data_IF_726483058782
#
_entry.id   IF_726483058782
#
_cell.length_a   1.000
_cell.length_b   1.000
_cell.length_c   1.000
_cell.angle_alpha   90.00
_cell.angle_beta   90.00
_cell.angle_gamma   90.00
#
_symmetry.space_group_name_H-M   'P 1'
#
loop_
_entity.id
_entity.type
_entity.pdbx_description
1 polymer ?
#
# COMPACT_ATOMS: atom_id res chain seq x y z
N UNK A 1 -13.37 2.50 -2.62
CA UNK A 1 -12.82 1.76 -3.59
C UNK A 1 -11.91 1.99 -4.43
N UNK A 2 -10.98 0.99 -4.74
CA UNK A 2 -9.43 1.47 -5.49
C UNK A 2 -10.30 1.48 -7.22
N UNK A 3 -10.76 2.18 -7.55
CA UNK A 3 -10.77 2.78 -8.81
C UNK A 3 -10.23 3.68 -9.33
N UNK A 4 -9.36 3.67 -10.90
CA UNK A 4 -9.23 4.87 -11.41
C UNK A 4 -9.66 5.13 -13.03
N UNK A 5 -9.55 6.29 -13.09
CA UNK A 5 -10.27 6.30 -14.46
C UNK A 5 -11.41 6.49 -15.18
N UNK A 6 -12.50 5.59 -14.13
CA UNK A 6 -13.61 5.28 -14.37
C UNK A 6 -14.35 5.51 -13.24
N UNK A 7 -15.78 5.60 -13.06
CA UNK A 7 -17.19 5.88 -12.70
C UNK A 7 -17.47 3.88 -11.87
N UNK A 8 -17.86 3.91 -11.23
CA UNK A 8 -18.70 2.52 -11.12
C UNK A 8 -20.12 2.67 -10.34
N UNK A 9 -20.68 2.11 -10.16
CA UNK A 9 -22.59 2.01 -9.11
C UNK A 9 -21.86 0.69 -8.09
N UNK A 10 -21.06 1.56 -6.78
CA UNK A 10 -21.17 1.24 -5.58
C UNK A 10 -22.79 0.36 -5.25
N UNK A 11 -22.78 -1.26 -4.86
CA UNK A 11 -24.15 -1.55 -5.03
C UNK A 11 -23.96 -2.68 -3.94
N UNK A 12 -24.66 -2.74 -2.76
CA UNK A 12 -24.66 -3.51 -1.55
C UNK A 12 -25.01 -5.08 -2.50
N UNK A 13 -23.65 -6.25 -1.29
CA UNK A 13 -23.31 -7.65 -2.29
C UNK A 13 -25.29 -8.47 -2.72
N UNK A 14 -26.16 -8.15 -1.38
CA UNK A 14 -27.66 -8.89 -1.37
C UNK A 14 -28.33 -8.23 -2.55
N UNK A 15 -28.18 -7.20 -2.52
CA UNK A 15 -29.12 -6.41 -3.86
C UNK A 15 -28.66 -6.76 -5.30
N UNK A 16 -27.54 -7.03 -5.51
CA UNK A 16 -26.62 -7.71 -6.63
C UNK A 16 -26.87 -9.03 -6.56
N UNK A 17 -26.81 -9.74 -5.99
CA UNK A 17 -28.01 -11.38 -5.79
C UNK A 17 -29.04 -11.26 -6.24
N UNK A 18 -29.79 -10.57 -5.81
CA UNK A 18 -31.06 -10.46 -6.11
C UNK A 18 -31.58 -9.77 -7.71
N UNK A 19 -30.38 -9.16 -7.90
CA UNK A 19 -30.19 -8.69 -9.45
C UNK A 19 -29.53 -9.56 -10.56
N UNK A 20 -29.08 -10.43 -9.86
CA UNK A 20 -28.36 -11.27 -10.73
C UNK A 20 -26.58 -10.58 -11.44
N UNK A 21 -26.33 -9.89 -10.58
CA UNK A 21 -25.15 -8.95 -10.71
C UNK A 21 -24.20 -9.31 -10.61
N UNK A 22 -22.79 -9.33 -11.23
CA UNK A 22 -21.75 -9.48 -10.13
C UNK A 22 -20.56 -8.26 -10.67
N UNK A 23 -19.59 -8.35 -9.91
CA UNK A 23 -19.00 -7.35 -9.98
C UNK A 23 -18.43 -6.93 -11.33
N UNK A 24 -18.61 -5.43 -11.74
CA UNK A 24 -17.68 -5.15 -13.22
C UNK A 24 -18.90 -5.48 -14.46
N UNK A 25 -20.29 -6.06 -13.99
CA UNK A 25 -21.33 -6.16 -14.49
C UNK A 25 -22.05 -4.42 -14.97
N UNK A 26 -22.39 -4.41 -15.87
CA UNK A 26 -23.02 -2.44 -16.04
C UNK A 26 -24.96 -2.68 -15.79
N UNK A 27 -24.52 -1.68 -15.19
CA UNK A 27 -25.91 -1.31 -14.69
C UNK A 27 -26.58 0.01 -14.76
N UNK A 28 -27.82 -0.12 -15.71
CA UNK A 28 -28.37 1.14 -15.68
C UNK A 28 -29.08 1.95 -14.42
N UNK A 29 -28.74 3.19 -13.75
CA UNK A 29 -29.52 4.03 -12.94
C UNK A 29 -30.32 4.81 -13.80
N UNK A 30 -31.61 4.94 -13.03
CA UNK A 30 -32.28 6.06 -13.55
C UNK A 30 -33.50 6.55 -12.81
N UNK A 31 -33.68 7.91 -13.16
CA UNK A 31 -34.74 8.38 -12.25
C UNK A 31 -35.52 9.20 -13.10
N UNK A 32 -36.38 10.13 -12.50
CA UNK A 32 -37.68 10.66 -13.40
C UNK A 32 -36.29 11.77 -14.17
N UNK A 33 -35.39 12.31 -13.87
CA UNK A 33 -34.50 13.47 -14.61
C UNK A 33 -33.78 12.50 -15.56
N UNK A 34 -33.03 11.38 -15.63
CA UNK A 34 -32.38 11.09 -16.32
C UNK A 34 -31.96 9.74 -16.34
N UNK A 35 -31.03 8.94 -16.80
CA UNK A 35 -30.10 7.70 -16.63
C UNK A 35 -28.42 8.01 -16.91
N UNK A 36 -27.86 6.74 -16.27
CA UNK A 36 -26.45 6.81 -16.30
C UNK A 36 -26.34 4.92 -16.48
N UNK A 37 -25.35 4.73 -17.14
CA UNK A 37 -24.76 3.75 -17.61
C UNK A 37 -23.41 3.21 -16.46
N UNK A 38 -23.16 2.42 -15.66
CA UNK A 38 -21.59 2.31 -15.16
C UNK A 38 -21.05 0.98 -14.68
N UNK A 39 -20.36 0.61 -14.54
CA UNK A 39 -19.78 -0.92 -14.02
C UNK A 39 -20.32 -0.76 -12.35
N UNK A 40 -20.98 -2.36 -11.74
CA UNK A 40 -21.07 -2.43 -10.54
C UNK A 40 -19.89 -2.67 -10.32
N UNK A 41 -20.06 -2.26 -9.12
CA UNK A 41 -18.63 -2.04 -8.02
C UNK A 41 -19.24 -2.86 -6.68
N UNK A 42 -19.81 -4.18 -6.48
CA UNK A 42 -20.20 -4.42 -5.15
C UNK A 42 -19.54 -4.28 -3.75
N UNK A 43 -20.17 -3.61 -3.23
CA UNK A 43 -19.35 -3.37 -1.75
C UNK A 43 -20.26 -3.31 -0.65
N UNK A 44 -19.87 -3.92 0.42
CA UNK A 44 -20.85 -4.27 1.57
C UNK A 44 -21.40 -2.72 2.61
N UNK A 45 -19.80 -1.62 2.22
CA UNK A 45 -20.36 -0.81 3.03
C UNK A 45 -21.75 0.31 2.91
N UNK A 46 -22.24 -0.24 1.45
CA UNK A 46 -23.42 -0.09 0.98
C UNK A 46 -24.84 -0.15 1.60
N UNK A 47 -25.52 0.59 1.87
CA UNK A 47 -26.89 0.08 2.53
C UNK A 47 -27.38 -1.06 1.03
N UNK A 48 -28.45 -1.80 1.97
CA UNK A 48 -29.15 -2.95 1.01
C UNK A 48 -30.22 -2.06 -0.41
N UNK A 49 -31.13 -1.15 0.16
CA UNK A 49 -32.31 -0.34 -0.23
C UNK A 49 -30.70 0.79 -1.24
N UNK A 50 -29.66 0.90 -1.20
CA UNK A 50 -29.30 2.06 -1.90
C UNK A 50 -27.89 1.77 -2.84
N UNK A 51 -27.68 2.43 -3.77
CA UNK A 51 -26.95 2.90 -4.92
C UNK A 51 -25.93 3.89 -4.04
N UNK A 52 -24.71 4.22 -4.56
CA UNK A 52 -23.92 5.19 -4.75
C UNK A 52 -22.97 5.03 -5.95
N UNK A 53 -22.80 6.32 -6.62
CA UNK A 53 -22.18 6.50 -7.66
C UNK A 53 -21.68 8.46 -7.40
N UNK A 54 -20.14 8.09 -7.23
CA UNK A 54 -18.82 9.10 -7.28
C UNK A 54 -19.50 10.27 -8.33
N UNK A 55 -19.22 11.52 -8.00
CA UNK A 55 -19.45 12.94 -8.57
C UNK A 55 -18.15 13.01 -9.10
N UNK A 56 -18.10 14.04 -10.51
CA UNK A 56 -16.68 14.24 -10.92
C UNK A 56 -15.98 13.76 -12.03
N UNK A 57 -17.04 12.70 -12.61
CA UNK A 57 -16.45 12.41 -13.68
C UNK A 57 -17.73 13.32 -15.11
N UNK A 58 -17.37 12.33 -16.12
CA UNK A 58 -18.46 12.50 -16.67
C UNK A 58 -18.21 13.78 -17.88
N UNK A 59 -17.37 14.28 -17.69
CA UNK A 59 -17.12 15.77 -18.71
C UNK A 59 -16.81 15.45 -19.77
N UNK A 60 -17.89 16.58 -20.59
CA UNK A 60 -18.00 16.41 -22.27
C UNK A 60 -16.91 17.01 -22.42
N UNK A 61 -16.55 18.34 -21.88
CA UNK A 61 -15.58 18.99 -23.04
C UNK A 61 -14.52 19.59 -22.23
N UNK A 62 -13.96 18.53 -20.85
CA UNK A 62 -12.83 18.98 -19.53
C UNK A 62 -12.01 18.96 -19.97
N UNK A 63 -11.02 19.18 -21.62
CA UNK A 63 -10.16 18.79 -21.75
C UNK A 63 -9.66 17.50 -21.67
N UNK A 64 -8.31 16.70 -22.52
CA UNK A 64 -7.84 15.87 -22.86
C UNK A 64 -8.00 14.22 -21.76
N UNK A 65 -8.16 14.62 -20.27
CA UNK A 65 -7.73 13.59 -19.41
C UNK A 65 -9.02 13.43 -19.23
N UNK A 66 -10.53 14.08 -19.39
CA UNK A 66 -11.69 13.94 -18.46
C UNK A 66 -12.41 13.84 -19.00
N UNK A 67 -12.16 14.15 -20.52
CA UNK A 67 -13.53 14.05 -21.65
C UNK A 67 -13.73 12.97 -21.91
N UNK A 68 -14.85 11.90 -22.08
CA UNK A 68 -15.61 10.81 -21.93
C UNK A 68 -15.28 9.59 -21.22
N UNK A 69 -14.94 10.48 -20.26
CA UNK A 69 -14.61 9.39 -18.93
C UNK A 69 -15.27 9.29 -17.57
N UNK A 70 -15.89 8.00 -17.59
CA UNK A 70 -16.59 7.86 -16.48
C UNK A 70 -18.05 8.70 -17.10
N UNK A 71 -18.81 8.31 -15.57
CA UNK A 71 -20.58 9.00 -16.28
C UNK A 71 -20.40 10.43 -14.99
N UNK A 72 -21.74 11.39 -15.69
CA UNK A 72 -21.91 12.52 -14.56
C UNK A 72 -23.50 12.32 -14.04
N UNK A 73 -23.25 11.67 -12.59
CA UNK A 73 -24.15 11.19 -12.43
C UNK A 73 -25.15 12.58 -11.85
N UNK A 74 -24.79 13.59 -11.97
CA UNK A 74 -25.95 14.86 -11.42
C UNK A 74 -27.34 14.59 -12.58
N UNK A 75 -27.06 14.19 -13.88
CA UNK A 75 -28.25 13.58 -14.74
C UNK A 75 -29.44 13.21 -13.75
N UNK A 76 -29.05 12.28 -12.87
CA UNK A 76 -30.19 11.78 -12.06
C UNK A 76 -30.70 12.61 -11.35
N UNK A 77 -29.86 13.65 -11.07
CA UNK A 77 -29.94 14.53 -9.46
C UNK A 77 -31.51 15.75 -9.82
N UNK A 78 -32.81 15.59 -9.06
CA UNK A 78 -33.30 17.02 -8.64
C UNK A 78 -32.79 17.74 -8.34
N UNK A 79 -32.98 19.48 -8.97
CA UNK A 79 -32.58 20.60 -8.49
C UNK A 79 -33.23 21.08 -7.22
N UNK A 80 -33.27 19.98 -6.13
CA UNK A 80 -34.06 20.21 -4.98
C UNK A 80 -32.31 21.14 -4.20
N UNK A 81 -32.89 21.68 -3.20
CA UNK A 81 -32.02 22.70 -2.18
C UNK A 81 -32.77 21.83 -0.83
N UNK A 82 -31.86 21.63 0.17
CA UNK A 82 -32.46 21.26 1.52
C UNK A 82 -32.33 22.56 2.35
N UNK A 83 -33.51 22.78 2.33
CA UNK A 83 -34.88 24.44 3.22
C UNK A 83 -34.02 24.55 4.65
N UNK A 84 -33.25 23.80 4.88
CA UNK A 84 -32.86 24.61 6.50
C UNK A 84 -31.09 25.55 6.21
N UNK A 85 -30.66 25.17 4.95
CA UNK A 85 -29.15 24.98 4.98
C UNK A 85 -29.02 25.64 3.88
N UNK A 86 -29.92 25.53 2.26
CA UNK A 86 -30.31 26.04 1.38
C UNK A 86 -28.99 25.05 0.32
N UNK A 87 -28.15 24.43 0.76
CA UNK A 87 -27.25 23.18 -0.07
C UNK A 87 -27.82 22.59 -1.08
N UNK A 88 -27.64 22.12 -1.77
CA UNK A 88 -28.30 21.58 -2.77
C UNK A 88 -28.13 19.85 -2.28
N UNK A 89 -29.34 19.48 -2.30
CA UNK A 89 -29.75 17.68 -2.00
C UNK A 89 -29.25 16.93 -3.00
N UNK A 90 -28.41 16.38 -3.19
CA UNK A 90 -28.16 14.72 -3.69
C UNK A 90 -28.61 13.99 -3.33
N UNK A 91 -28.70 13.99 -2.21
CA UNK A 91 -29.34 12.29 -1.35
C UNK A 91 -30.97 12.46 -1.35
N UNK A 92 -31.13 10.62 -0.97
CA UNK A 92 -32.44 10.21 -1.14
C UNK A 92 -33.47 9.99 -2.32
N UNK A 93 -32.66 10.46 -3.39
CA UNK A 93 -33.87 10.36 -4.53
C UNK A 93 -34.24 8.42 -4.94
N UNK A 94 -35.26 8.28 -4.87
CA UNK A 94 -35.50 6.87 -5.42
C UNK A 94 -34.66 6.90 -6.81
N UNK A 95 -34.64 5.91 -7.16
CA UNK A 95 -34.23 5.28 -8.56
C UNK A 95 -34.10 4.25 -8.65
N UNK A 96 -34.78 3.48 -10.01
CA UNK A 96 -34.22 2.07 -10.73
C UNK A 96 -33.32 1.88 -10.96
N UNK A 97 -32.90 0.63 -10.59
CA UNK A 97 -31.46 -0.19 -10.68
C UNK A 97 -31.90 -1.27 -11.73
N UNK A 98 -31.02 -1.23 -13.14
CA UNK A 98 -31.39 -2.61 -13.91
C UNK A 98 -30.17 -3.05 -14.25
N UNK A 99 -30.03 -4.42 -14.59
CA UNK A 99 -29.08 -5.12 -15.43
C UNK A 99 -28.56 -4.47 -16.75
N UNK A 100 -27.85 -4.10 -17.87
CA UNK A 100 -28.13 -3.43 -19.11
C UNK A 100 -27.69 -4.96 -19.91
N UNK A 101 -27.35 -6.04 -19.42
CA UNK A 101 -26.68 -7.25 -20.08
C UNK A 101 -25.55 -7.20 -20.66
N UNK A 102 -25.01 -6.22 -20.42
CA UNK A 102 -23.30 -6.59 -20.50
C UNK A 102 -22.57 -6.77 -19.20
N UNK A 103 -22.21 -8.10 -19.09
CA UNK A 103 -21.39 -8.75 -18.34
C UNK A 103 -20.23 -8.60 -18.28
N UNK A 104 -19.22 -8.58 -17.00
CA UNK A 104 -18.04 -8.56 -17.05
C UNK A 104 -17.73 -10.18 -17.68
N UNK A 105 -16.15 -9.58 -18.34
CA UNK A 105 -15.72 -11.49 -18.94
C UNK A 105 -15.39 -11.67 -17.82
N UNK A 106 -15.43 -13.19 -17.68
CA UNK A 106 -15.01 -13.82 -15.93
C UNK A 106 -13.29 -13.70 -17.06
N UNK A 107 -12.60 -13.47 -16.52
CA UNK A 107 -10.99 -13.22 -15.56
C UNK A 107 -10.19 -14.23 -15.18
N UNK A 108 -10.94 -15.19 -15.33
CA UNK A 108 -9.86 -15.92 -14.39
C UNK A 108 -8.12 -15.80 -14.39
N UNK A 109 -8.15 -15.08 -12.78
CA UNK A 109 -6.77 -14.57 -13.29
C UNK A 109 -5.72 -13.48 -13.75
N UNK A 110 -6.54 -12.52 -14.51
CA UNK A 110 -6.09 -11.46 -15.50
C UNK A 110 -6.15 -10.55 -14.33
N UNK A 111 -5.48 -9.62 -13.73
CA UNK A 111 -5.32 -8.29 -12.89
C UNK A 111 -6.69 -7.55 -13.18
N UNK A 112 -7.18 -7.24 -14.54
CA UNK A 112 -8.40 -6.38 -15.04
C UNK A 112 -9.00 -6.16 -16.37
N UNK A 113 -9.24 -8.02 -17.09
CA UNK A 113 -10.22 -7.39 -18.73
C UNK A 113 -10.88 -7.14 -18.55
N UNK A 114 -11.95 -6.60 -17.82
CA UNK A 114 -13.26 -6.90 -17.52
C UNK A 114 -13.97 -5.40 -17.66
N UNK A 115 -14.91 -5.21 -17.76
CA UNK A 115 -15.45 -3.50 -17.86
C UNK A 115 -15.05 -2.68 -16.27
N UNK A 116 -14.95 -1.88 -16.27
CA UNK A 116 -14.28 -1.23 -14.93
C UNK A 116 -12.95 -1.24 -14.31
N UNK A 117 -12.27 -0.16 -13.77
CA UNK A 117 -10.73 -0.33 -13.88
C UNK A 117 -10.69 -0.30 -12.17
N UNK A 118 -10.79 -1.35 -11.93
CA UNK A 118 -10.56 -2.02 -10.04
C UNK A 118 -8.92 -2.03 -10.36
N UNK A 119 -8.41 -1.24 -9.41
CA UNK A 119 -6.69 -2.20 -9.30
C UNK A 119 -6.49 -2.66 -8.04
N UNK A 120 -7.61 -2.95 -7.41
CA UNK A 120 -7.48 -4.11 -5.99
C UNK A 120 -7.87 -5.33 -6.57
N UNK A 121 -6.56 -6.20 -6.44
CA UNK A 121 -6.58 -7.44 -6.85
C UNK A 121 -7.77 -8.53 -5.50
N UNK A 122 -7.45 -8.33 -4.55
CA UNK A 122 -7.62 -9.09 -3.51
C UNK A 122 -8.52 -8.45 -2.39
N UNK A 123 -9.48 -8.34 -1.40
CA UNK A 123 -10.04 -7.57 -0.38
C UNK A 123 -9.89 -8.37 0.83
N UNK A 124 -9.39 -9.45 0.54
CA UNK A 124 -9.52 -10.39 2.20
C UNK A 124 -7.64 -10.66 2.16
N UNK A 125 -7.54 -11.17 3.13
CA UNK A 125 -5.81 -11.48 3.32
C UNK A 125 -5.51 -12.83 2.83
N UNK A 126 -6.26 -13.71 3.41
CA UNK A 126 -6.38 -15.37 2.84
C UNK A 126 -5.11 -15.84 4.48
N UNK A 127 -6.15 -15.43 5.68
CA UNK A 127 -4.99 -16.11 6.40
C UNK A 127 -3.51 -15.30 6.69
N UNK A 128 -3.30 -14.32 5.84
CA UNK A 128 -1.78 -14.03 6.20
C UNK A 128 -2.10 -12.70 6.63
N UNK A 129 -0.57 -12.44 7.72
CA UNK A 129 -0.61 -11.49 8.96
C UNK A 129 0.04 -10.22 7.71
N UNK A 130 -0.97 -9.74 7.13
CA UNK A 130 0.05 -8.56 6.36
C UNK A 130 -0.88 -7.33 6.56
N UNK A 131 -1.81 -6.91 7.21
CA UNK A 131 -2.63 -6.00 7.58
C UNK A 131 -3.40 -6.40 8.99
N UNK A 132 -2.45 -6.31 9.95
CA UNK A 132 -2.58 -6.79 11.51
C UNK A 132 -2.90 -5.93 12.50
N UNK A 133 -3.65 -6.52 13.39
CA UNK A 133 -4.79 -5.53 14.23
C UNK A 133 -4.30 -6.35 15.69
N UNK A 134 -4.67 -5.28 17.05
CA UNK A 134 -4.64 -6.09 18.57
C UNK A 134 -5.84 -5.23 18.73
N UNK A 135 -6.57 -5.81 19.70
CA UNK A 135 -7.38 -5.40 20.67
C UNK A 135 -6.97 -4.66 21.79
N UNK A 136 -7.79 -3.73 22.17
CA UNK A 136 -7.06 -2.48 23.40
C UNK A 136 -7.24 -2.99 24.53
N UNK A 137 -7.51 -4.37 24.91
CA UNK A 137 -7.54 -5.41 25.82
C UNK A 137 -6.44 -5.77 26.14
N UNK A 138 -6.37 -6.60 24.70
CA UNK A 138 -4.90 -7.27 24.60
C UNK A 138 -3.61 -5.96 24.66
N UNK A 139 -3.45 -5.40 23.65
CA UNK A 139 -2.70 -4.44 24.00
C UNK A 139 -2.45 -3.76 25.38
N UNK A 140 -2.84 -3.71 25.88
CA UNK A 140 -3.11 -2.91 27.72
C UNK A 140 -2.52 -3.91 28.22
N UNK A 141 -2.68 -5.60 28.43
CA UNK A 141 -1.96 -6.50 28.81
C UNK A 141 -0.82 -7.09 28.26
N UNK A 142 -0.43 -6.81 27.41
CA UNK A 142 1.18 -6.50 26.51
C UNK A 142 2.00 -5.50 27.56
N UNK A 143 1.01 -4.11 27.37
CA UNK A 143 1.48 -3.09 28.26
C UNK A 143 2.43 -3.17 29.83
N UNK A 144 1.16 -4.42 30.30
CA UNK A 144 1.59 -4.25 31.48
C UNK A 144 2.42 -5.75 31.94
N UNK A 145 3.19 -6.30 30.76
CA UNK A 145 4.12 -7.08 30.65
C UNK A 145 5.24 -6.68 30.97
N UNK A 146 5.54 -5.23 29.86
CA UNK A 146 6.77 -5.06 29.85
C UNK A 146 6.67 -3.43 28.49
N UNK A 147 7.42 -2.81 28.56
CA UNK A 147 7.65 -1.78 27.26
C UNK A 147 7.81 -2.81 25.90
N UNK A 148 7.04 -2.75 24.91
CA UNK A 148 7.29 -3.35 23.56
C UNK A 148 8.85 -2.97 23.26
N UNK A 149 9.23 -3.74 22.31
CA UNK A 149 10.81 -4.28 21.60
C UNK A 149 10.33 -3.83 20.26
N UNK A 150 11.71 -3.24 19.90
CA UNK A 150 11.18 -3.29 17.85
C UNK A 150 11.39 -4.31 17.84
N UNK A 151 10.85 -5.02 16.49
CA UNK A 151 11.08 -6.34 15.81
C UNK A 151 12.34 -6.38 15.37
N UNK A 152 12.86 -7.35 16.23
CA UNK A 152 14.39 -7.83 15.94
C UNK A 152 15.08 -7.57 17.56
N UNK A 153 14.57 -6.39 18.62
CA UNK A 153 15.02 -6.36 19.36
C UNK A 153 15.20 -7.88 20.13
N UNK A 154 14.36 -8.48 20.31
CA UNK A 154 14.14 -10.22 20.77
C UNK A 154 13.37 -11.03 19.74
N UNK A 155 14.10 -10.91 18.73
CA UNK A 155 13.35 -12.30 17.43
C UNK A 155 14.10 -13.23 17.54
N UNK A 156 13.46 -14.54 17.42
CA UNK A 156 14.12 -15.84 16.85
C UNK A 156 13.95 -15.58 15.68
N UNK A 157 15.34 -15.42 14.69
CA UNK A 157 15.03 -15.87 13.12
C UNK A 157 15.29 -16.94 12.86
N UNK A 158 14.28 -16.81 11.28
CA UNK A 158 14.95 -18.44 11.04
C UNK A 158 15.94 -18.28 9.56
N UNK A 159 16.99 -18.65 10.31
CA UNK A 159 17.88 -18.62 9.62
C UNK A 159 17.97 -19.87 8.79
N UNK A 160 18.60 -19.93 7.39
CA UNK A 160 19.08 -20.89 6.29
C UNK A 160 19.94 -21.38 6.81
N UNK A 161 20.06 -23.15 6.86
CA UNK A 161 21.34 -24.03 7.31
C UNK A 161 21.90 -24.86 5.69
N UNK A 162 23.02 -24.75 5.85
CA UNK A 162 23.39 -25.79 4.77
C UNK A 162 22.71 -27.00 3.89
N UNK A 163 22.09 -27.57 4.79
CA UNK A 163 21.32 -28.77 3.76
C UNK A 163 19.91 -28.11 3.41
N UNK A 164 19.82 -26.68 3.27
CA UNK A 164 18.35 -26.81 2.48
C UNK A 164 17.21 -26.57 3.94
N UNK A 165 17.32 -26.34 5.15
CA UNK A 165 16.03 -25.89 6.09
C UNK A 165 15.66 -25.03 7.06
N UNK A 166 15.08 -24.26 7.09
CA UNK A 166 15.34 -23.06 8.06
C UNK A 166 15.69 -23.78 9.42
N UNK A 167 16.01 -22.93 10.64
CA UNK A 167 16.33 -23.33 11.56
C UNK A 167 15.77 -22.00 12.55
N UNK A 168 15.02 -22.01 13.68
CA UNK A 168 15.20 -20.61 14.27
C UNK A 168 16.79 -20.57 15.12
N UNK A 169 17.83 -19.51 14.76
CA UNK A 169 18.25 -18.73 15.62
C UNK A 169 18.19 -18.24 15.83
N UNK A 170 18.36 -17.98 17.28
CA UNK A 170 18.17 -16.66 18.06
C UNK A 170 19.23 -15.66 18.17
N UNK A 171 19.39 -14.70 17.57
CA UNK A 171 19.41 -13.06 17.58
C UNK A 171 19.14 -12.51 17.83
N UNK A 172 19.67 -11.74 19.24
CA UNK A 172 19.31 -10.55 20.27
C UNK A 172 19.66 -9.59 18.98
N UNK A 173 18.75 -8.53 18.24
CA UNK A 173 19.66 -8.00 17.83
C UNK A 173 19.38 -6.19 18.46
N UNK A 174 20.12 -5.63 18.56
CA UNK A 174 19.77 -4.03 18.79
C UNK A 174 19.42 -2.78 17.71
N UNK A 175 18.08 -2.33 17.98
CA UNK A 175 17.93 -1.95 16.60
C UNK A 175 18.94 -1.32 15.63
N UNK A 176 20.37 -0.71 16.45
CA UNK A 176 21.36 -0.55 15.68
C UNK A 176 21.83 -1.00 14.63
N UNK A 177 21.95 -2.27 15.45
CA UNK A 177 22.48 -3.39 14.38
C UNK A 177 22.25 -3.75 13.04
N UNK A 178 21.16 -3.22 12.57
CA UNK A 178 20.43 -2.75 11.87
C UNK A 178 20.67 -2.67 10.12
N UNK A 179 20.86 -3.55 8.99
CA UNK A 179 20.71 -5.10 8.98
C UNK A 179 21.94 -6.00 9.86
N UNK A 180 21.55 -6.67 10.35
CA UNK A 180 22.18 -7.83 11.09
C UNK A 180 23.55 -8.16 11.02
N UNK A 181 24.75 -8.47 12.24
CA UNK A 181 25.89 -8.51 11.67
C UNK A 181 26.05 -9.94 10.91
N UNK A 182 25.41 -11.04 10.56
CA UNK A 182 25.29 -12.15 10.55
C UNK A 182 24.79 -11.99 8.91
N UNK A 183 23.63 -11.08 8.46
CA UNK A 183 22.88 -10.94 7.42
C UNK A 183 23.18 -9.87 6.32
N UNK A 184 25.11 -9.31 6.73
CA UNK A 184 24.81 -8.04 6.06
C UNK A 184 25.68 -8.58 4.97
N UNK A 185 24.70 -7.78 3.83
CA UNK A 185 24.74 -8.02 2.01
C UNK A 185 24.76 -7.01 2.13
N UNK A 186 25.79 -6.31 2.35
CA UNK A 186 26.38 -4.76 1.43
C UNK A 186 27.19 -4.20 2.65
N UNK A 187 28.16 -3.44 1.66
CA UNK A 187 29.10 -2.12 2.07
C UNK A 187 28.32 -1.25 3.33
N UNK A 188 28.85 -1.74 4.52
CA UNK A 188 28.19 -0.77 5.98
C UNK A 188 29.05 0.05 6.63
N UNK A 189 28.64 1.52 6.21
CA UNK A 189 29.70 2.02 7.16
C UNK A 189 29.01 2.25 8.52
N UNK A 190 30.34 2.02 9.84
CA UNK A 190 29.73 2.21 10.96
C UNK A 190 29.60 3.59 11.38
N UNK A 191 28.40 4.45 12.16
CA UNK A 191 28.44 5.64 12.38
C UNK A 191 27.41 6.26 11.19
N UNK A 192 27.33 5.74 10.73
CA UNK A 192 26.59 6.22 9.38
C UNK A 192 25.06 6.26 9.59
N UNK A 193 24.19 7.12 9.67
CA UNK A 193 23.12 7.06 9.66
C UNK A 193 21.81 6.26 8.88
N UNK A 194 21.10 5.05 9.91
CA UNK A 194 20.38 4.50 8.98
C UNK A 194 18.74 4.52 8.84
N UNK A 195 19.03 5.17 7.85
CA UNK A 195 17.33 5.35 7.55
C UNK A 195 16.41 4.53 7.33
N UNK A 196 15.28 4.62 8.36
CA UNK A 196 13.72 3.92 7.82
C UNK A 196 12.72 4.17 8.26
N UNK A 197 11.42 3.68 8.28
CA UNK A 197 10.39 4.39 8.79
C UNK A 197 8.98 3.08 9.52
N UNK A 198 8.33 4.37 10.65
CA UNK A 198 6.97 3.32 11.22
C UNK A 198 5.89 3.91 10.50
N UNK A 199 5.19 3.27 10.21
CA UNK A 199 3.96 3.14 9.63
C UNK A 199 2.62 2.63 10.78
N UNK A 200 1.73 3.70 11.33
CA UNK A 200 0.75 3.55 12.11
C UNK A 200 -0.71 2.99 11.70
N UNK A 201 -0.77 1.97 11.05
CA UNK A 201 -2.07 1.39 10.82
C UNK A 201 -3.26 1.78 11.61
N UNK A 202 -3.19 2.13 12.81
CA UNK A 202 -4.48 2.66 13.15
C UNK A 202 -5.08 4.42 12.85
N UNK A 203 -3.67 4.94 12.26
CA UNK A 203 -3.59 6.19 12.45
C UNK A 203 -4.27 6.70 10.66
N UNK A 204 -3.79 5.51 9.84
CA UNK A 204 -4.57 5.14 8.57
C UNK A 204 -5.61 5.19 8.21
N UNK A 205 -6.17 6.63 7.45
CA UNK A 205 -7.68 6.65 7.01
C UNK A 205 -7.55 6.33 5.41
N UNK A 206 -6.36 5.81 4.68
CA UNK A 206 -6.78 5.83 3.48
C UNK A 206 -7.13 6.75 2.94
N UNK A 207 -6.67 8.24 2.89
CA UNK A 207 -6.64 9.29 1.99
C UNK A 207 -6.22 9.59 0.94
N UNK A 208 -5.24 8.54 0.63
CA UNK A 208 -3.98 8.64 -0.25
C UNK A 208 -3.91 9.70 -0.76
N UNK A 209 -3.40 10.89 0.14
CA UNK A 209 -2.61 11.73 -0.30
C UNK A 209 -0.67 11.70 -0.21
N UNK A 210 -0.86 11.07 0.58
CA UNK A 210 0.90 10.22 0.40
C UNK A 210 1.41 9.56 -1.12
N UNK A 211 0.38 9.00 -1.61
CA UNK A 211 0.39 8.36 -3.01
C UNK A 211 0.50 9.95 -4.17
N UNK A 212 0.19 10.41 -3.91
CA UNK A 212 -0.36 11.63 -4.81
C UNK A 212 1.15 12.56 -4.67
N UNK A 213 1.66 12.78 -3.29
CA UNK A 213 2.74 13.83 -3.33
C UNK A 213 4.01 12.80 -3.54
N UNK A 214 3.91 11.42 -3.32
CA UNK A 214 5.22 10.69 -4.23
C UNK A 214 5.26 10.36 -5.63
N UNK A 215 3.79 10.92 -5.92
CA UNK A 215 3.76 11.02 -7.47
C UNK A 215 5.06 13.00 -7.70
N UNK A 216 4.02 13.59 -7.21
CA UNK A 216 4.20 14.65 -7.48
C UNK A 216 6.63 15.29 -7.18
N UNK A 217 6.78 14.47 -5.91
CA UNK A 217 8.27 14.42 -5.39
C UNK A 217 9.27 14.31 -6.58
N UNK A 218 8.08 12.69 -7.02
CA UNK A 218 9.46 11.86 -7.68
C UNK A 218 9.15 11.62 -8.95
N UNK A 219 8.56 12.55 -9.76
CA UNK A 219 8.59 12.58 -11.23
C UNK A 219 7.05 11.02 -11.71
N UNK A 220 6.96 11.04 -10.97
CA UNK A 220 6.14 9.47 -11.26
C UNK A 220 5.06 9.56 -12.35
N UNK A 221 5.07 9.26 -13.30
CA UNK A 221 3.78 9.48 -14.96
C UNK A 221 2.69 8.90 -14.93
N UNK A 222 1.79 9.53 -14.94
CA UNK A 222 0.39 9.13 -14.81
C UNK A 222 0.41 7.74 -16.08
N UNK A 223 -0.25 6.87 -15.74
CA UNK A 223 -0.33 5.38 -16.67
C UNK A 223 -1.87 5.80 -16.99
N UNK A 224 -2.28 5.71 -18.12
CA UNK A 224 -3.70 5.69 -18.57
C UNK A 224 -4.41 4.73 -18.24
N UNK A 225 -6.03 4.24 -18.90
CA UNK A 225 -6.83 3.73 -18.20
C UNK A 225 -6.43 2.18 -19.18
N UNK A 226 -6.02 2.57 -20.16
CA UNK A 226 -5.64 0.69 -20.78
C UNK A 226 -4.69 -0.49 -20.10
N UNK A 227 -3.53 0.74 -19.74
CA UNK A 227 -1.93 -0.24 -19.30
C UNK A 227 -2.48 -0.31 -17.48
N UNK A 228 -3.04 0.62 -17.43
CA UNK A 228 -3.50 0.01 -15.58
C UNK A 228 -4.37 -0.88 -15.30
N UNK A 229 -5.42 -1.04 -16.92
CA UNK A 229 -5.81 -2.16 -16.88
C UNK A 229 -5.18 -4.14 -17.38
N UNK A 230 -3.86 -3.99 -17.56
CA UNK A 230 -2.83 -4.37 -17.37
C UNK A 230 -2.10 -4.50 -16.23
N UNK A 231 -2.62 -4.45 -15.19
CA UNK A 231 -1.56 -4.07 -14.36
C UNK A 231 -0.42 -3.28 -14.32
N UNK A 232 -0.32 -2.70 -15.11
CA UNK A 232 1.07 -1.86 -15.34
C UNK A 232 0.97 -0.20 -14.77
N UNK A 233 -0.06 -0.02 -13.68
CA UNK A 233 0.13 1.40 -12.95
C UNK A 233 1.53 1.55 -12.32
N UNK A 234 2.02 2.89 -12.17
CA UNK A 234 2.97 3.39 -11.63
C UNK A 234 2.97 4.24 -10.47
N UNK A 235 2.80 3.46 -9.09
CA UNK A 235 2.71 3.41 -8.12
C UNK A 235 3.71 3.36 -6.70
N UNK A 236 4.49 4.01 -6.71
CA UNK A 236 5.75 4.25 -5.74
C UNK A 236 5.17 3.47 -3.96
N UNK A 237 4.32 3.95 -3.51
CA UNK A 237 3.30 3.98 -2.49
C UNK A 237 1.85 3.40 -2.92
N UNK A 238 1.31 2.46 -2.53
CA UNK A 238 -0.25 2.47 -2.89
C UNK A 238 -0.72 2.15 -1.55
N UNK A 239 -1.73 2.39 -1.74
CA UNK A 239 -2.59 2.07 -0.23
C UNK A 239 -3.36 0.97 -0.27
N UNK A 240 -3.21 -0.37 0.32
CA UNK A 240 -3.99 -1.68 0.46
C UNK A 240 -5.40 -1.01 1.03
N UNK A 241 -6.70 -1.96 0.77
CA UNK A 241 -7.42 -2.03 1.94
C UNK A 241 -8.17 -3.27 2.11
N UNK A 242 -7.53 -4.14 3.69
CA UNK A 242 -7.90 -5.16 3.86
C UNK A 242 -9.18 -5.19 4.69
N UNK A 243 -10.23 -6.09 5.05
CA UNK A 243 -11.25 -6.32 5.50
C UNK A 243 -10.97 -7.21 6.32
N UNK A 244 -10.52 -6.86 7.96
CA UNK A 244 -10.00 -7.92 8.41
C UNK A 244 -10.43 -8.80 9.24
N UNK A 245 -11.34 -9.22 9.23
CA UNK A 245 -12.89 -9.96 9.82
C UNK A 245 -12.69 -11.45 8.58
N UNK A 246 -12.30 -11.08 7.63
CA UNK A 246 -12.66 -12.13 6.27
C UNK A 246 -11.16 -12.85 5.92
N UNK A 247 -11.65 -13.70 6.60
CA UNK A 247 -10.15 -14.96 5.98
C UNK A 247 -10.80 -15.46 4.93
N UNK A 248 -12.12 -15.82 3.88
CA UNK A 248 -12.19 -15.92 3.25
C UNK A 248 -12.91 -15.26 2.01
N UNK A 249 -13.00 -14.42 0.68
CA UNK A 249 -13.68 -13.90 0.23
C UNK A 249 -14.94 -13.40 0.64
N UNK A 250 -15.83 -15.10 0.60
CA UNK A 250 -17.93 -15.34 0.71
C UNK A 250 -17.77 -14.02 1.75
N UNK A 251 -17.07 -14.62 3.44
CA UNK A 251 -16.93 -13.75 4.71
C UNK A 251 -17.19 -11.51 4.67
N UNK A 252 -16.35 -11.62 3.26
CA UNK A 252 -16.10 -10.34 2.97
C UNK A 252 -16.99 -9.71 2.35
N UNK A 253 -18.11 -10.07 1.76
CA UNK A 253 -19.32 -9.84 1.15
C UNK A 253 -20.27 -9.55 2.17
N UNK A 254 -20.00 -9.55 3.67
CA UNK A 254 -21.07 -9.48 4.83
C UNK A 254 -21.32 -7.96 5.08
N UNK A 255 -22.45 -7.74 5.99
CA UNK A 255 -22.53 -6.23 6.09
C UNK A 255 -21.33 -5.96 7.52
N UNK A 256 -21.23 -6.79 8.33
CA UNK A 256 -20.05 -7.39 9.08
C UNK A 256 -18.49 -7.10 8.71
N UNK A 257 -18.22 -7.33 7.49
CA UNK A 257 -17.40 -7.13 7.09
C UNK A 257 -16.72 -5.51 6.72
N UNK A 258 -17.30 -5.03 7.20
CA UNK A 258 -16.83 -3.27 7.02
C UNK A 258 -16.62 -3.13 8.54
N UNK A 259 -16.70 -3.60 9.74
CA UNK A 259 -16.70 -3.05 10.58
C UNK A 259 -15.14 -3.20 10.89
N UNK A 260 -14.17 -4.15 10.25
CA UNK A 260 -12.74 -4.07 10.78
C UNK A 260 -12.66 -3.95 9.03
N UNK A 261 -11.85 -2.39 8.91
CA UNK A 261 -11.25 -2.26 7.67
C UNK A 261 -9.67 -1.52 7.83
N UNK A 262 -9.17 -2.30 7.15
CA UNK A 262 -7.41 -2.05 7.24
C UNK A 262 -6.91 -1.50 6.55
N UNK A 263 -6.43 0.13 6.28
CA UNK A 263 -5.30 0.15 5.44
C UNK A 263 -4.31 -0.17 5.90
N UNK A 264 -3.57 -0.05 4.63
CA UNK A 264 -1.86 -0.91 4.36
C UNK A 264 -1.44 0.02 3.38
N UNK A 265 -0.46 1.14 3.89
CA UNK A 265 0.09 1.90 2.91
C UNK A 265 1.73 0.75 2.23
N UNK A 266 1.97 0.55 1.53
CA UNK A 266 2.55 -0.65 1.05
C UNK A 266 3.46 0.06 -0.11
N UNK A 267 5.01 0.64 0.28
CA UNK A 267 5.95 1.14 -0.28
C UNK A 267 7.46 0.07 -0.46
N UNK A 268 8.68 0.64 -1.04
CA UNK A 268 9.38 0.00 -0.72
C UNK A 268 10.14 -0.26 0.76
N UNK A 269 10.05 -1.47 1.23
CA UNK A 269 10.37 -1.57 2.42
C UNK A 269 11.89 -1.51 2.70
N UNK A 270 12.61 -1.00 1.72
CA UNK A 270 14.28 -1.13 1.91
C UNK A 270 15.27 -1.83 3.04
N UNK A 271 14.60 -3.50 2.68
CA UNK A 271 15.04 -4.83 3.22
C UNK A 271 16.57 -4.54 3.18
N UNK A 272 17.14 -4.69 4.08
CA UNK A 272 19.11 -4.81 4.76
C UNK A 272 19.01 -5.93 3.77
N UNK A 273 18.53 -7.21 4.10
CA UNK A 273 18.65 -8.40 3.34
C UNK A 273 17.68 -8.61 2.12
N UNK A 274 17.84 -7.73 0.89
CA UNK A 274 16.91 -7.61 -0.43
C UNK A 274 17.27 -8.40 -1.15
N UNK A 275 15.90 -9.42 -1.76
CA UNK A 275 16.35 -10.18 -2.18
C UNK A 275 15.91 -9.66 -4.03
N UNK A 276 15.45 -8.43 -4.22
CA UNK A 276 15.61 -7.91 -5.08
C UNK A 276 16.94 -7.39 -5.83
N UNK A 277 18.23 -7.10 -5.29
CA UNK A 277 19.41 -6.94 -5.95
C UNK A 277 20.31 -8.18 -5.79
N UNK A 278 20.72 -9.12 -5.48
CA UNK A 278 21.39 -10.09 -6.14
C UNK A 278 21.01 -10.40 -7.72
N UNK A 279 19.58 -10.56 -7.85
CA UNK A 279 19.08 -10.97 -9.14
C UNK A 279 19.45 -10.00 -10.21
N UNK A 280 19.96 -8.89 -9.69
CA UNK A 280 20.29 -7.57 -10.69
C UNK A 280 21.56 -8.02 -11.42
N UNK A 281 21.61 -8.47 -12.63
CA UNK A 281 23.07 -8.56 -13.55
C UNK A 281 23.83 -7.55 -13.85
N UNK A 282 23.15 -6.45 -13.73
CA UNK A 282 24.35 -5.27 -14.12
C UNK A 282 23.96 -4.46 -12.20
N UNK A 283 24.03 -4.72 -11.48
CA UNK A 283 23.74 -3.78 -9.71
C UNK A 283 23.57 -2.54 -10.49
N UNK A 284 22.25 -2.51 -11.07
CA UNK A 284 20.88 -1.17 -10.93
C UNK A 284 20.59 -1.47 -9.54
N UNK A 285 20.23 -2.08 -9.04
CA UNK A 285 19.90 -2.17 -7.71
C UNK A 285 21.13 -2.60 -6.60
N UNK A 286 21.21 -1.64 -5.85
CA UNK A 286 22.35 -2.46 -4.78
C UNK A 286 21.89 -1.07 -2.97
N UNK A 287 22.69 -1.84 -2.41
CA UNK A 287 22.71 -1.34 -0.89
C UNK A 287 23.87 -0.21 -1.08
N UNK A 288 23.13 0.58 -0.09
CA UNK A 288 24.20 2.22 -0.65
C UNK A 288 24.59 2.26 1.27
N UNK A 289 25.38 2.88 1.35
CA UNK A 289 26.30 2.77 3.01
C UNK A 289 25.45 3.10 4.12
N UNK A 290 24.79 4.03 3.61
CA UNK A 290 23.47 4.72 4.73
C UNK A 290 21.86 3.64 5.10
N UNK A 291 22.25 2.51 4.38
CA UNK A 291 21.65 0.89 4.30
C UNK A 291 20.05 1.29 3.48
N UNK A 292 20.05 2.29 2.34
CA UNK A 292 18.76 2.55 1.49
C UNK A 292 19.28 1.19 0.71
N UNK A 293 18.39 0.90 0.35
CA UNK A 293 17.99 -0.06 -1.00
C UNK A 293 18.21 1.28 -2.24
N UNK A 294 19.53 1.48 -3.23
CA UNK A 294 19.10 2.18 -4.04
C UNK A 294 18.88 1.76 -5.32
N UNK A 295 18.40 2.55 -6.10
CA UNK A 295 17.80 1.99 -7.60
C UNK A 295 18.90 2.83 -8.39
N UNK A 296 19.66 2.83 -9.55
CA UNK A 296 20.52 3.66 -10.46
C UNK A 296 19.95 3.48 -11.73
N UNK A 297 18.66 4.19 -11.91
CA UNK A 297 18.02 4.19 -12.93
C UNK A 297 18.82 4.01 -14.36
N UNK A 298 19.84 4.91 -14.35
CA UNK A 298 20.78 4.39 -15.87
C UNK A 298 21.43 3.31 -16.14
N UNK A 299 21.40 2.56 -14.91
CA UNK A 299 22.10 1.08 -15.06
C UNK A 299 21.34 0.48 -15.66
N UNK A 300 20.14 0.43 -15.28
CA UNK A 300 19.15 -0.43 -15.50
C UNK A 300 18.89 -1.07 -16.86
N UNK A 301 19.04 -2.53 -16.98
CA UNK A 301 18.73 -2.84 -18.80
C UNK A 301 17.17 -3.49 -18.69
N UNK A 302 16.47 -3.34 -17.94
CA UNK A 302 14.95 -3.75 -17.95
C UNK A 302 14.83 -5.24 -17.63
N UNK A 303 15.52 -6.05 -17.23
CA UNK A 303 15.24 -7.79 -17.12
C UNK A 303 14.39 -8.13 -16.14
N UNK A 304 13.66 -7.10 -15.11
CA UNK A 304 12.52 -7.25 -14.43
C UNK A 304 12.56 -8.00 -13.03
N UNK A 305 13.62 -8.97 -13.73
CA UNK A 305 13.95 -10.19 -12.21
C UNK A 305 13.42 -9.40 -10.77
N UNK A 306 14.27 -8.01 -10.44
CA UNK A 306 13.89 -7.77 -9.34
C UNK A 306 12.46 -7.38 -8.94
N UNK A 307 11.78 -7.29 -9.76
CA UNK A 307 10.32 -7.06 -9.95
C UNK A 307 9.94 -8.66 -9.23
N UNK A 308 9.96 -9.60 -9.84
CA UNK A 308 10.04 -10.53 -9.48
C UNK A 308 10.45 -11.42 -7.79
N UNK A 309 11.31 -11.26 -8.02
CA UNK A 309 11.73 -11.52 -6.06
C UNK A 309 11.59 -10.80 -5.07
N UNK A 310 10.87 -9.45 -5.44
CA UNK A 310 10.50 -8.65 -4.42
C UNK A 310 9.25 -8.89 -3.88
N UNK A 311 9.05 -9.89 -2.69
CA UNK A 311 7.96 -9.96 -2.25
C UNK A 311 7.13 -9.33 -2.49
N UNK A 312 7.07 -8.08 -1.91
CA UNK A 312 5.73 -6.96 -2.29
C UNK A 312 5.11 -6.82 -2.88
N UNK A 313 6.04 -6.63 -4.45
CA UNK A 313 5.86 -6.18 -5.88
C UNK A 313 6.03 -4.83 -6.03
N UNK A 314 6.84 -3.84 -5.06
CA UNK A 314 6.81 -2.69 -5.09
C UNK A 314 8.26 -1.70 -6.03
N UNK A 315 8.26 -3.13 -6.86
CA UNK A 315 9.47 -2.73 -8.10
C UNK A 315 8.45 -2.01 -9.45
N UNK A 316 8.25 -1.20 -9.86
CA UNK A 316 7.92 -0.65 -11.22
C UNK A 316 8.33 -0.41 -12.14
N UNK A 317 8.01 -1.13 -13.52
CA UNK A 317 8.40 -1.33 -14.56
C UNK A 317 7.81 -0.06 -15.71
N UNK A 318 8.91 1.20 -15.92
CA UNK A 318 8.44 1.79 -17.28
C UNK A 318 8.16 0.49 -18.59
N UNK A 319 7.32 0.56 -18.89
CA UNK A 319 6.62 0.05 -20.39
C UNK A 319 6.93 0.84 -21.79
N UNK A 320 7.06 2.26 -21.22
CA UNK A 320 7.00 3.19 -22.29
C UNK A 320 7.41 4.18 -21.97
N UNK A 321 7.93 4.90 -23.20
CA UNK A 321 8.50 6.22 -22.89
C UNK A 321 6.75 7.29 -22.34
N UNK A 322 6.95 7.88 -20.92
CA UNK A 322 5.84 9.31 -20.78
C UNK A 322 6.64 10.30 -20.66
N UNK A 323 6.05 10.80 -21.54
CA UNK A 323 6.02 12.31 -22.09
C UNK A 323 5.24 13.37 -21.08
N UNK A 324 5.84 14.12 -20.70
CA UNK A 324 5.14 15.97 -19.75
C UNK A 324 5.20 16.99 -20.84
N UNK A 325 4.27 16.98 -21.87
CA UNK A 325 3.74 17.89 -22.68
C UNK A 325 3.69 19.31 -21.99
N UNK A 326 4.37 20.26 -22.28
CA UNK A 326 3.99 22.14 -21.56
C UNK A 326 2.99 22.01 -21.69
N UNK A 327 2.40 22.59 -20.63
CA UNK A 327 3.78 23.21 -19.36
C UNK A 327 3.98 21.85 -18.56
N UNK A 328 3.14 21.20 -18.31
CA UNK A 328 3.45 19.98 -17.39
C UNK A 328 4.56 19.60 -16.83
N UNK A 329 5.72 20.05 -18.14
CA UNK A 329 7.04 19.58 -17.62
C UNK A 329 7.95 21.01 -16.69
N UNK A 330 6.98 21.53 -16.33
CA UNK A 330 7.45 22.42 -15.44
C UNK A 330 7.03 21.86 -14.25
N UNK A 331 6.29 21.14 -13.57
CA UNK A 331 5.83 20.49 -12.69
C UNK A 331 7.30 19.52 -12.12
N UNK A 332 7.97 19.43 -13.09
CA UNK A 332 8.89 18.18 -12.45
C UNK A 332 9.88 18.72 -11.41
N UNK A 333 10.57 18.09 -10.40
CA UNK A 333 11.07 17.93 -9.10
C UNK A 333 12.47 18.05 -10.11
N UNK A 334 13.37 19.15 -9.92
CA UNK A 334 15.02 18.93 -10.97
C UNK A 334 15.82 18.13 -10.26
N UNK A 335 15.41 18.03 -9.00
CA UNK A 335 16.41 16.85 -8.19
C UNK A 335 16.12 15.42 -8.23
N UNK A 336 15.16 15.37 -9.24
CA UNK A 336 14.92 13.61 -9.30
C UNK A 336 14.98 13.62 -10.84
N UNK A 337 15.87 12.42 -11.06
CA UNK A 337 15.89 12.03 -12.79
C UNK A 337 14.75 11.50 -13.48
N UNK A 338 13.50 12.07 -14.59
CA UNK A 338 12.74 11.55 -15.36
C UNK A 338 13.07 10.62 -16.07
N UNK A 339 12.48 9.19 -15.86
CA UNK A 339 12.77 7.83 -16.40
C UNK A 339 12.74 7.96 -18.00
N UNK A 340 13.20 7.06 -18.33
CA UNK A 340 12.97 6.66 -19.74
C UNK A 340 12.53 5.28 -19.80
N UNK A 341 11.37 4.68 -20.81
CA UNK A 341 11.32 3.44 -21.05
C UNK A 341 12.43 2.53 -21.02
N UNK A 342 12.33 1.05 -20.12
CA UNK A 342 12.89 0.41 -20.20
C UNK A 342 13.48 0.12 -18.60
N UNK A 343 13.13 1.02 -17.83
CA UNK A 343 13.57 1.30 -16.38
C UNK A 343 13.09 0.70 -15.23
N UNK A 344 13.82 -0.33 -14.38
CA UNK A 344 12.79 -0.26 -13.07
C UNK A 344 12.58 0.95 -11.83
N UNK A 345 11.92 1.16 -11.22
CA UNK A 345 12.02 1.93 -10.52
C UNK A 345 11.29 1.72 -9.11
N UNK A 346 11.39 2.06 -8.21
CA UNK A 346 10.83 2.24 -6.75
C UNK A 346 10.61 3.33 -5.62
N UNK A 347 10.07 3.56 -4.73
CA UNK A 347 10.54 4.26 -3.57
C UNK A 347 11.54 4.43 -3.60
N UNK A 348 12.09 5.20 -2.85
CA UNK A 348 13.81 5.62 -2.71
C UNK A 348 13.75 6.71 -1.14
N UNK A 349 12.82 5.96 -0.07
CA UNK A 349 12.85 7.30 0.73
C UNK A 349 12.79 8.80 0.32
N UNK A 350 12.54 8.96 -0.69
CA UNK A 350 12.76 10.51 -1.58
C UNK A 350 14.58 10.99 -0.90
N UNK A 351 15.52 10.21 -1.72
CA UNK A 351 16.90 10.09 -1.76
C UNK A 351 17.34 11.52 -2.39
N UNK A 352 16.82 12.43 -2.58
CA UNK A 352 16.83 13.94 -2.71
C UNK A 352 17.04 14.70 -1.92
N UNK A 353 15.71 14.07 -0.94
CA UNK A 353 15.75 14.87 0.68
C UNK A 353 16.17 14.60 1.58
N UNK A 354 16.70 13.18 1.38
CA UNK A 354 17.93 12.63 1.96
C UNK A 354 19.57 13.18 1.82
N UNK A 355 19.68 13.65 0.83
CA UNK A 355 20.90 14.02 -0.09
C UNK A 355 21.36 15.52 0.14
N UNK A 356 20.14 15.90 -0.05
CA UNK A 356 19.89 17.81 0.20
C UNK A 356 20.22 17.94 1.83
N UNK A 357 19.66 17.17 2.76
CA UNK A 357 19.54 17.22 4.23
C UNK A 357 21.23 17.09 4.55
N UNK A 358 21.73 15.73 4.04
CA UNK A 358 22.91 15.23 4.01
C UNK A 358 24.11 16.67 3.88
N UNK A 359 23.98 17.05 2.47
CA UNK A 359 24.69 18.30 1.92
C UNK A 359 24.56 19.55 2.82
N UNK A 360 23.66 19.98 3.24
CA UNK A 360 22.78 21.22 4.33
C UNK A 360 23.88 21.10 5.65
N UNK A 361 23.90 19.89 6.41
CA UNK A 361 24.31 19.51 7.70
C UNK A 361 25.89 19.68 7.12
N UNK A 362 26.86 19.08 6.25
CA UNK A 362 28.16 19.07 5.96
C UNK A 362 28.58 20.72 5.63
N UNK A 363 27.46 21.12 5.29
CA UNK A 363 27.78 22.59 4.77
C UNK A 363 27.89 23.25 6.32
N UNK A 364 27.22 23.04 6.68
CA UNK A 364 26.90 23.72 8.37
C UNK A 364 28.10 23.02 9.06
N UNK A 365 28.39 22.24 8.76
CA UNK A 365 30.02 21.87 10.21
C UNK A 365 29.00 21.22 11.25
N UNK A 366 27.65 20.41 11.11
CA UNK A 366 27.16 19.77 12.06
C UNK A 366 26.90 18.30 11.69
N UNK A 367 26.64 17.73 12.82
CA UNK A 367 25.44 16.26 12.28
C UNK A 367 23.92 16.75 11.88
N UNK A 368 23.98 16.03 10.67
CA UNK A 368 22.21 15.52 10.59
C UNK A 368 20.94 15.63 11.73
N UNK A 369 20.19 16.62 12.12
CA UNK A 369 19.02 16.62 12.85
C UNK A 369 18.18 15.45 12.34
N UNK A 370 17.70 15.23 13.54
CA UNK A 370 16.29 14.13 13.23
C UNK A 370 15.09 15.43 13.20
N UNK A 371 14.32 14.81 12.24
CA UNK A 371 12.83 15.76 11.68
C UNK A 371 13.67 16.86 10.24
N UNK A 372 15.04 16.47 10.15
CA UNK A 372 15.52 17.72 9.34
C UNK A 372 15.13 17.13 7.73
N UNK A 373 14.80 16.13 7.64
CA UNK A 373 14.66 15.07 6.40
C UNK A 373 13.35 14.38 6.52
N UNK A 374 12.64 15.27 5.69
CA UNK A 374 11.16 15.06 5.61
C UNK A 374 10.42 14.54 4.01
N UNK A 375 10.60 12.37 4.26
CA UNK A 375 9.48 12.07 2.57
C UNK A 375 8.59 13.06 2.33
N UNK A 376 8.44 12.72 0.98
CA UNK A 376 7.09 13.64 0.71
C UNK A 376 5.61 12.80 1.34
N UNK A 377 5.72 11.88 1.40
CA UNK A 377 4.74 10.69 1.66
C UNK A 377 4.43 10.94 3.32
N UNK A 378 5.80 11.45 4.05
CA UNK A 378 5.65 12.03 5.81
C UNK A 378 4.94 13.45 5.47
N UNK A 379 5.35 14.32 4.93
CA UNK A 379 5.08 15.56 5.37
C UNK A 379 3.49 16.10 4.89
N UNK A 380 2.90 15.34 3.81
CA UNK A 380 1.76 15.21 3.14
C UNK A 380 0.74 14.49 3.92
N UNK A 381 0.82 13.82 5.32
CA UNK A 381 0.10 12.68 5.52
C UNK A 381 -0.58 13.87 6.92
N UNK A 382 -2.55 13.75 6.62
CA UNK A 382 -2.70 15.05 7.55
C UNK A 382 -2.90 14.12 9.04
N UNK A 383 -3.02 12.37 8.82
CA UNK A 383 -3.10 11.78 10.26
C UNK A 383 -2.00 11.38 10.60
N UNK A 384 -0.66 12.15 10.55
CA UNK A 384 0.82 11.42 10.79
C UNK A 384 1.31 10.38 10.67
N UNK A 385 1.02 9.01 10.02
CA UNK A 385 0.46 7.44 9.73
C UNK A 385 2.12 7.26 9.78
N UNK A 386 3.11 8.35 8.93
CA UNK A 386 4.66 7.84 8.94
C UNK A 386 5.25 8.79 9.82
N UNK A 387 6.46 7.66 10.16
CA UNK A 387 7.45 8.60 10.98
C UNK A 387 9.10 8.37 10.27
N UNK A 388 9.57 8.84 9.94
CA UNK A 388 11.32 8.82 9.43
C UNK A 388 11.96 9.12 9.57
N UNK A 389 13.56 8.71 9.97
CA UNK A 389 14.43 9.22 10.96
C UNK A 389 15.56 8.14 10.80
N UNK A 390 16.24 8.30 11.75
CA UNK A 390 17.18 7.13 11.89
C UNK A 390 17.02 6.57 12.90
N UNK A 391 17.42 4.86 12.54
CA UNK A 391 17.23 3.89 13.59
C UNK A 391 18.77 3.74 14.80
N UNK A 392 19.30 4.27 13.76
CA UNK A 392 20.68 3.94 14.40
C UNK A 392 20.72 4.99 16.10
N UNK A 393 20.20 5.90 16.21
CA UNK A 393 19.99 6.75 17.07
C UNK A 393 18.58 5.99 17.42
N UNK A 394 19.23 5.89 19.15
CA UNK A 394 17.58 5.51 20.31
C UNK A 394 17.27 6.79 20.56
N UNK A 395 17.48 7.72 20.31
CA UNK A 395 16.36 8.98 20.86
C UNK A 395 15.85 9.57 20.01
N UNK A 396 16.01 8.95 18.73
CA UNK A 396 15.40 9.43 17.29
C UNK A 396 13.42 9.18 17.22
N UNK A 397 12.59 10.18 16.79
CA UNK A 397 11.36 9.55 16.26
C UNK A 397 10.83 8.48 16.25
N UNK A 398 11.61 8.09 15.41
CA UNK A 398 11.70 6.99 14.62
C UNK A 398 11.51 5.65 15.63
N UNK A 399 12.84 5.58 16.10
CA UNK A 399 13.03 4.48 17.16
C UNK A 399 12.11 4.74 18.35
N UNK A 400 11.31 5.70 19.07
CA UNK A 400 10.52 5.32 19.72
C UNK A 400 9.23 5.61 19.08
N UNK A 401 9.15 5.78 18.21
CA UNK A 401 7.59 5.37 17.54
C UNK A 401 7.67 4.04 17.56
N UNK A 402 8.74 3.01 17.13
CA UNK A 402 8.77 1.74 16.74
C UNK A 402 8.71 0.51 18.30
N UNK A 403 9.08 1.02 19.49
CA UNK A 403 9.34 0.76 20.28
C UNK A 403 7.99 0.42 21.28
N UNK A 404 7.22 -0.31 21.02
CA UNK A 404 5.65 -0.87 21.05
C UNK A 404 5.12 -2.03 21.01
N UNK A 405 4.18 -2.75 21.76
CA UNK A 405 3.48 -4.10 21.73
C UNK A 405 3.09 -4.24 20.45
N UNK A 406 2.42 -3.08 20.14
CA UNK A 406 1.94 -3.43 18.65
C UNK A 406 2.77 -3.00 17.33
N UNK A 407 3.89 -3.34 17.10
CA UNK A 407 5.01 -3.29 16.08
C UNK A 407 5.17 -4.81 15.81
N UNK A 408 5.46 -4.68 14.37
CA UNK A 408 5.43 -5.82 13.29
C UNK A 408 6.31 -5.51 12.22
N UNK A 409 7.00 -6.48 11.40
CA UNK A 409 6.98 -6.53 10.22
C UNK A 409 6.62 -7.47 9.22
N UNK A 410 6.22 -6.73 7.79
CA UNK A 410 5.54 -7.38 7.33
C UNK A 410 6.59 -8.49 6.30
N UNK A 411 6.08 -9.74 6.69
CA UNK A 411 6.31 -10.96 5.98
C UNK A 411 7.94 -11.12 6.96
N UNK A 412 8.00 -11.08 8.37
CA UNK A 412 9.14 -11.01 8.84
C UNK A 412 9.85 -12.67 8.79
N UNK A 413 8.55 -13.60 8.63
CA UNK A 413 9.34 -15.21 7.85
C UNK A 413 10.02 -14.68 6.60
N UNK A 414 9.93 -14.31 6.19
CA UNK A 414 11.35 -14.32 5.25
C UNK A 414 12.73 -13.51 4.92
N UNK A 415 12.84 -13.04 6.32
CA UNK A 415 14.44 -12.72 6.92
C UNK A 415 14.84 -12.02 5.92
N UNK A 416 14.17 -11.04 5.18
CA UNK A 416 14.34 -9.99 4.37
C UNK A 416 14.91 -8.86 5.32
N UNK A 417 14.73 -8.81 6.34
CA UNK A 417 14.90 -7.41 7.37
C UNK A 417 14.30 -6.17 6.32
N UNK A 418 12.70 -6.05 6.43
CA UNK A 418 12.35 -4.84 6.13
C UNK A 418 13.24 -3.30 7.57
N UNK A 419 13.09 -2.32 6.82
CA UNK A 419 13.78 -1.40 7.54
C UNK A 419 12.14 -0.33 7.79
N UNK A 420 11.33 -0.82 7.33
CA UNK A 420 9.69 -0.50 7.84
C UNK A 420 9.26 -0.89 8.96
N UNK A 421 9.00 -0.51 9.95
CA UNK A 421 8.04 -0.94 11.18
C UNK A 421 6.43 -0.75 10.67
N UNK A 422 6.01 -1.83 11.11
CA UNK A 422 4.35 -1.10 10.68
C UNK A 422 3.76 -1.27 12.07
N UNK A 423 2.98 -0.49 12.84
CA UNK A 423 1.87 -0.73 13.58
C UNK A 423 0.58 -1.08 13.68
N UNK A 424 -0.32 -2.27 14.69
CA UNK A 424 -0.93 -3.02 14.41
C UNK A 424 -2.05 -1.96 14.57
N UNK A 425 -2.94 -2.06 13.77
CA UNK A 425 -4.27 -1.33 14.08
C UNK A 425 -4.89 -1.66 15.69
N UNK A 426 -5.73 -0.61 16.34
CA UNK A 426 -6.28 -0.76 17.57
C UNK A 426 -7.17 -1.23 17.43
N UNK A 427 -7.92 -2.19 18.12
CA UNK A 427 -9.99 -2.31 17.81
C UNK A 427 -9.85 -2.68 19.19
N UNK A 428 -11.40 -1.89 18.94
CA UNK A 428 -11.80 -2.64 20.26
C UNK A 428 -13.20 -3.96 20.39
N UNK A 429 -12.73 -4.30 19.65
CA UNK A 429 -13.18 -5.78 19.02
C UNK A 429 -12.15 -6.56 19.10
N UNK A 430 -12.16 -7.83 20.09
CA UNK A 430 -11.37 -9.07 19.28
C UNK A 430 -10.80 -9.28 17.74
N UNK A 431 -10.24 -8.98 17.09
CA UNK A 431 -9.53 -9.08 15.25
C UNK A 431 -9.75 -10.81 14.97
N UNK A 432 -10.18 -10.63 14.46
CA UNK A 432 -10.44 -12.28 13.83
C UNK A 432 -8.88 -12.63 13.58
N UNK A 433 -8.43 -14.05 14.17
CA UNK A 433 -7.13 -14.71 14.05
C UNK A 433 -6.89 -14.78 12.98
N UNK A 434 -5.72 -13.92 12.15
CA UNK A 434 -4.66 -14.38 10.95
C UNK A 434 -3.98 -15.12 11.74
N UNK A 435 -3.28 -16.17 10.88
CA UNK A 435 -2.58 -17.27 11.44
C UNK A 435 -2.69 -18.90 11.03
N UNK A 436 -2.11 -19.43 10.82
CA UNK A 436 -1.86 -20.78 10.91
C UNK A 436 -2.21 -21.25 12.29
N UNK A 437 -3.06 -22.06 12.28
CA UNK A 437 -3.24 -22.95 13.83
C UNK A 437 -2.55 -23.86 13.87
N UNK A 438 -1.33 -23.76 14.35
CA UNK A 438 -0.13 -25.16 14.53
C UNK A 438 -1.02 -25.67 15.26
N UNK A 439 -1.06 -27.25 14.66
CA UNK A 439 -1.94 -28.01 15.24
C UNK A 439 -1.56 -28.54 16.74
N UNK A 440 -2.11 -28.04 17.50
CA UNK A 440 -1.99 -28.51 19.15
C UNK A 440 -1.08 -30.38 19.03
N UNK A 441 0.02 -30.12 19.43
CA UNK A 441 0.28 -30.86 19.54
C UNK A 441 1.19 -31.97 18.47
N UNK A 442 2.14 -31.31 17.49
CA UNK A 442 3.31 -32.25 17.14
C UNK A 442 4.51 -32.01 18.04
N UNK A 443 5.04 -32.76 19.49
CA UNK A 443 5.74 -32.71 19.77
C UNK A 443 6.51 -33.68 18.88
N UNK A 444 7.77 -32.93 18.36
CA UNK A 444 8.97 -34.07 17.34
C UNK A 444 9.98 -34.24 18.57
N UNK A 445 9.67 -35.46 19.21
CA UNK A 445 10.11 -36.66 20.21
C UNK A 445 11.21 -37.03 19.40
N UNK A 446 12.32 -37.04 19.70
CA UNK A 446 13.87 -37.61 18.89
C UNK A 446 13.31 -39.17 18.44
N UNK A 447 13.31 -39.17 17.29
CA UNK A 447 13.53 -41.11 16.65
C UNK A 447 14.75 -41.67 16.76
N UNK A 448 15.19 -42.08 17.97
CA UNK A 448 16.57 -43.02 17.84
C UNK A 448 16.26 -43.71 16.33
N UNK A 449 17.68 -43.30 15.45
CA UNK A 449 18.00 -43.90 14.57
C UNK A 449 18.84 -45.26 14.53
N UNK A 450 18.22 -46.46 14.44
CA UNK A 450 19.02 -48.05 14.00
C UNK A 450 19.67 -47.87 12.81
#
# INVERSE_FOLDING_TARGET
TKVSWDSCIEIHPRTAEELGVRQGDWLEVSSQYGSVEAPAYVYPGVRPDTVAIQMGLGHQAFGRFTEGRGVNPNVLLAPTIDATTGAFAPYGLRVRVQPTGVRAKDTQGILNPGPGLFEQGVRVQHDREIAQAISLTALLQADQQGEGTIPGEDEHLMMLRGKGGFAPAAVTTDPAQYPMPETQYGEYIDGMTRWGMVVDLDRCIGCSACVVACYAENNIPVVGPTEVKKGRALHWLRIERYWGVSRHPEEAMTDDATNDTRFLPMLCQHCGNAPCEPVCPVYAAYHTPDGLNGQVYNRCVGTRYCANNCPWKVRYFNWFTYEFAEPLNWQLNPDVTVREKGVMEKCTFCVQRIREGEHRAALEDRPLRDGEVVPACVQTCPTEVFVFGNFADPESAVSQAARTNRSYRSLSLLNTQPAIVYLQKVTLHEPARTGHEAPAGAAYGPQETH
#
